data_IF_574876778388
#
_entry.id   IF_574876778388
#
_cell.length_a   1.000
_cell.length_b   1.000
_cell.length_c   1.000
_cell.angle_alpha   90.00
_cell.angle_beta   90.00
_cell.angle_gamma   90.00
#
_symmetry.space_group_name_H-M   'P 1'
#
loop_
_entity.id
_entity.type
_entity.pdbx_description
1 polymer ?
#
# COMPACT_ATOMS: atom_id res chain seq x y z
N UNK A 1 -14.42 -7.59 45.40
CA UNK A 1 -15.10 -7.15 44.20
C UNK A 1 -13.83 -6.32 43.53
N UNK A 2 -13.45 -6.54 42.51
CA UNK A 2 -12.06 -5.80 42.03
C UNK A 2 -13.00 -4.84 40.89
N UNK A 3 -11.78 -3.68 41.35
CA UNK A 3 -12.00 -2.50 40.77
C UNK A 3 -10.61 -2.76 39.35
N UNK A 4 -10.76 -3.32 38.44
CA UNK A 4 -9.59 -3.02 37.90
C UNK A 4 -10.35 -2.03 36.70
N UNK A 5 -9.59 -1.12 37.32
CA UNK A 5 -9.72 0.71 37.18
C UNK A 5 -8.94 0.94 35.47
N UNK A 6 -9.59 1.21 34.56
CA UNK A 6 -9.54 1.40 33.18
C UNK A 6 -8.66 2.17 32.47
N UNK A 7 -7.10 2.19 33.56
CA UNK A 7 -6.00 2.26 32.88
C UNK A 7 -5.42 0.63 32.60
N UNK A 8 -6.24 -0.30 33.05
CA UNK A 8 -5.13 -1.59 32.39
C UNK A 8 -6.15 -1.89 30.67
N UNK A 9 -7.35 -1.30 30.71
CA UNK A 9 -7.81 -1.57 29.37
C UNK A 9 -7.20 -0.42 28.41
N UNK A 10 -6.87 0.83 28.92
CA UNK A 10 -6.41 1.26 28.04
C UNK A 10 -4.79 1.36 27.69
N UNK A 11 -4.07 0.66 28.56
CA UNK A 11 -2.47 -0.16 28.56
C UNK A 11 -2.74 -0.97 27.46
N UNK A 12 -3.52 -2.26 27.54
CA UNK A 12 -3.87 -3.04 26.55
C UNK A 12 -4.42 -3.05 25.26
N UNK A 13 -5.20 -1.48 25.01
CA UNK A 13 -5.46 -1.24 23.62
C UNK A 13 -4.31 -0.29 23.01
N UNK A 14 -3.48 0.11 24.03
CA UNK A 14 -2.38 0.98 23.18
C UNK A 14 -1.52 -0.14 22.41
N UNK A 15 -0.86 -1.28 23.28
CA UNK A 15 -0.17 -2.36 22.96
C UNK A 15 -0.83 -2.80 21.56
N UNK A 16 -1.98 -3.30 21.45
CA UNK A 16 -2.89 -3.78 20.32
C UNK A 16 -2.98 -2.46 19.07
N UNK A 17 -3.07 -1.58 19.13
CA UNK A 17 -2.79 -0.22 18.19
C UNK A 17 -1.08 -0.45 17.73
N UNK A 18 -0.17 -0.51 18.96
CA UNK A 18 1.51 -0.47 18.46
C UNK A 18 1.86 -1.71 17.37
N UNK A 19 1.26 -3.02 17.83
CA UNK A 19 1.24 -4.14 16.87
C UNK A 19 0.46 -3.57 15.75
N UNK A 20 -0.37 -3.49 15.62
CA UNK A 20 -1.11 -3.09 14.19
C UNK A 20 -0.50 -2.21 13.45
N UNK A 21 0.08 -0.97 14.04
CA UNK A 21 1.13 -0.06 13.02
C UNK A 21 2.01 -0.53 12.76
N UNK A 22 3.30 -1.87 13.61
CA UNK A 22 3.85 -2.07 12.66
C UNK A 22 3.51 -3.07 11.97
N UNK A 23 2.64 -4.37 12.00
CA UNK A 23 2.45 -5.16 10.97
C UNK A 23 1.92 -4.37 9.58
N UNK A 24 0.58 -2.98 9.60
CA UNK A 24 0.47 -2.83 8.85
C UNK A 24 1.12 -1.63 8.27
N UNK A 25 2.78 -0.62 8.48
CA UNK A 25 3.74 -0.71 7.87
C UNK A 25 4.69 -1.50 7.25
N UNK A 26 4.90 -3.14 7.52
CA UNK A 26 5.59 -4.14 7.32
C UNK A 26 4.85 -4.49 5.81
N UNK A 27 3.22 -4.58 5.93
CA UNK A 27 2.15 -5.03 4.83
C UNK A 27 2.62 -3.60 3.65
N UNK A 28 2.62 -2.61 4.25
CA UNK A 28 2.46 -1.68 3.30
C UNK A 28 3.97 -1.49 2.54
N UNK A 29 4.85 -1.42 3.31
CA UNK A 29 6.26 -1.49 2.89
C UNK A 29 6.14 -2.69 1.75
N UNK A 30 6.12 -3.79 1.99
CA UNK A 30 6.17 -4.83 1.07
C UNK A 30 5.91 -4.63 -0.18
N UNK A 31 4.16 -4.13 0.24
CA UNK A 31 3.48 -4.28 -1.18
C UNK A 31 3.98 -2.88 -2.11
N UNK A 32 4.71 -1.71 -1.23
CA UNK A 32 5.12 -0.62 -1.63
C UNK A 32 6.45 -1.06 -2.93
N UNK A 33 7.08 -1.64 -2.15
CA UNK A 33 7.95 -2.19 -2.69
C UNK A 33 8.50 -3.01 -3.82
N UNK A 34 7.20 -4.35 -3.70
CA UNK A 34 7.13 -4.99 -4.85
C UNK A 34 6.52 -4.01 -6.29
N UNK A 35 5.38 -3.56 -5.91
CA UNK A 35 5.17 -2.29 -6.89
C UNK A 35 5.99 -1.41 -7.47
N UNK A 36 6.69 -0.71 -6.69
CA UNK A 36 8.35 -0.26 -7.16
C UNK A 36 8.84 -1.27 -8.13
N UNK A 37 9.18 -2.33 -7.69
CA UNK A 37 9.85 -2.80 -8.65
C UNK A 37 9.57 -3.51 -10.15
N UNK A 38 8.19 -3.85 -9.70
CA UNK A 38 7.38 -4.31 -10.76
C UNK A 38 7.32 -3.06 -11.94
N UNK A 39 7.49 -1.76 -11.21
CA UNK A 39 6.59 -0.19 -11.92
C UNK A 39 8.08 -0.15 -13.23
N UNK A 40 9.48 -0.10 -11.92
CA UNK A 40 10.61 0.12 -12.41
C UNK A 40 11.20 -0.92 -13.53
N UNK A 41 10.99 -2.10 -13.27
CA UNK A 41 11.34 -3.21 -14.44
C UNK A 41 10.57 -3.23 -15.49
N UNK A 42 9.40 -2.43 -15.26
CA UNK A 42 8.72 -2.55 -17.22
C UNK A 42 8.90 -1.31 -17.34
N UNK A 43 9.54 -0.39 -17.08
CA UNK A 43 9.81 1.32 -17.61
C UNK A 43 11.36 0.75 -18.38
N UNK A 44 12.63 0.19 -17.15
CA UNK A 44 13.61 -0.58 -17.69
C UNK A 44 13.13 -1.43 -19.03
N UNK A 45 12.57 -2.15 -18.99
CA UNK A 45 12.26 -3.17 -20.49
C UNK A 45 11.66 -2.12 -21.42
N UNK A 46 10.63 -1.12 -21.01
CA UNK A 46 11.02 -0.34 -22.40
C UNK A 46 11.47 0.51 -22.71
N UNK A 47 12.30 1.22 -22.32
CA UNK A 47 13.68 1.68 -22.19
C UNK A 47 14.50 1.07 -22.83
N UNK A 48 15.04 -0.18 -22.64
CA UNK A 48 15.88 -1.53 -23.46
C UNK A 48 14.85 -1.61 -24.68
N UNK A 49 14.10 -1.22 -25.17
CA UNK A 49 13.55 -2.10 -26.27
C UNK A 49 14.08 -0.26 -27.40
N UNK A 50 13.23 0.70 -26.13
CA UNK A 50 13.47 1.97 -27.47
C UNK A 50 15.19 2.47 -27.77
N UNK A 51 15.86 1.84 -27.02
CA UNK A 51 17.88 2.67 -26.86
C UNK A 51 18.50 1.12 -27.38
N UNK A 52 17.80 0.33 -28.21
CA UNK A 52 18.67 -0.66 -28.17
C UNK A 52 20.24 -0.39 -29.33
N UNK A 53 19.82 0.91 -29.96
CA UNK A 53 21.28 1.36 -30.58
C UNK A 53 22.54 2.25 -29.88
N UNK A 54 21.96 2.75 -28.84
CA UNK A 54 22.63 3.77 -28.06
C UNK A 54 23.23 2.75 -27.03
N UNK A 55 22.78 1.97 -26.23
CA UNK A 55 23.24 0.51 -25.56
C UNK A 55 24.35 -0.03 -26.18
N UNK A 56 24.12 0.04 -27.49
CA UNK A 56 25.71 -0.47 -28.56
C UNK A 56 26.55 -0.11 -28.77
N UNK A 57 26.19 1.55 -28.62
CA UNK A 57 27.08 2.70 -28.92
C UNK A 57 27.80 3.29 -27.51
N UNK A 58 27.44 2.26 -26.28
CA UNK A 58 27.80 2.94 -24.90
C UNK A 58 28.81 1.77 -24.79
N UNK A 59 29.35 0.67 -25.35
CA UNK A 59 30.53 -0.03 -25.32
C UNK A 59 31.56 1.03 -26.04
N UNK A 60 31.74 1.71 -26.60
CA UNK A 60 32.44 2.73 -27.70
C UNK A 60 33.16 4.11 -26.42
N UNK A 61 34.37 4.30 -26.30
CA UNK A 61 34.47 5.37 -25.83
C UNK A 61 33.59 7.04 -25.86
N UNK A 62 33.12 6.83 -26.90
CA UNK A 62 32.28 8.21 -27.41
C UNK A 62 31.18 8.09 -26.89
N UNK A 63 30.32 6.91 -26.41
CA UNK A 63 29.42 6.44 -25.93
C UNK A 63 29.45 6.87 -24.37
N UNK A 64 30.46 6.05 -23.97
CA UNK A 64 31.21 6.42 -22.39
C UNK A 64 30.87 7.67 -21.52
N UNK A 65 31.72 8.51 -22.67
CA UNK A 65 31.29 9.87 -22.42
C UNK A 65 30.07 10.91 -22.49
N UNK A 66 29.68 10.59 -23.34
CA UNK A 66 28.18 10.73 -24.01
C UNK A 66 27.22 10.51 -22.84
N UNK A 67 27.07 9.24 -22.41
CA UNK A 67 26.62 8.37 -21.35
C UNK A 67 27.01 9.20 -19.82
N UNK A 68 28.27 9.87 -19.76
CA UNK A 68 28.44 10.34 -18.60
C UNK A 68 27.78 12.12 -18.10
N UNK A 69 27.88 12.58 -19.53
CA UNK A 69 27.13 14.02 -19.25
C UNK A 69 25.34 13.70 -19.51
N UNK A 70 25.04 12.49 -20.16
CA UNK A 70 23.23 12.27 -20.41
C UNK A 70 22.80 11.91 -19.29
N UNK A 71 24.19 10.99 -17.80
CA UNK A 71 23.59 11.20 -16.77
C UNK A 71 23.53 11.75 -15.40
N UNK A 72 24.16 13.02 -15.88
CA UNK A 72 24.66 14.01 -14.68
C UNK A 72 22.94 14.76 -14.80
N UNK A 73 22.33 15.22 -16.34
CA UNK A 73 21.49 15.62 -16.76
C UNK A 73 19.95 15.02 -16.40
N UNK A 74 20.15 13.43 -16.52
CA UNK A 74 19.06 12.64 -16.21
C UNK A 74 18.86 12.56 -14.25
N UNK A 75 20.13 12.90 -14.01
CA UNK A 75 20.20 12.61 -12.31
C UNK A 75 19.25 14.27 -11.54
N UNK A 76 19.57 15.12 -12.63
CA UNK A 76 18.85 16.16 -11.90
C UNK A 76 17.08 16.14 -12.54
N UNK A 77 16.89 15.79 -13.50
CA UNK A 77 15.69 15.53 -13.92
C UNK A 77 14.95 14.97 -13.23
N UNK A 78 15.68 13.82 -12.67
CA UNK A 78 14.77 12.10 -11.83
C UNK A 78 14.69 13.15 -10.50
N UNK A 79 15.78 13.98 -10.19
CA UNK A 79 15.62 15.10 -9.08
C UNK A 79 14.42 15.80 -9.00
N UNK A 80 14.05 16.41 -9.86
CA UNK A 80 12.93 16.94 -9.79
C UNK A 80 11.59 16.03 -10.39
N UNK A 81 11.56 15.54 -10.62
CA UNK A 81 10.67 14.58 -11.48
C UNK A 81 9.96 13.98 -9.71
N UNK A 82 11.03 13.37 -9.37
CA UNK A 82 10.50 13.29 -7.60
C UNK A 82 10.03 14.25 -6.90
N UNK A 83 10.39 15.02 -7.00
CA UNK A 83 9.87 16.21 -6.19
C UNK A 83 8.91 16.53 -6.72
N UNK A 84 8.21 16.73 -7.65
CA UNK A 84 7.01 16.48 -8.02
C UNK A 84 6.26 15.97 -8.13
N UNK A 85 6.33 14.76 -7.81
CA UNK A 85 5.86 13.45 -8.01
C UNK A 85 5.20 13.22 -6.57
N UNK A 86 6.38 13.39 -5.82
CA UNK A 86 5.39 13.34 -3.76
C UNK A 86 4.81 14.89 -3.61
N UNK A 87 5.17 16.14 -3.90
CA UNK A 87 4.06 17.25 -3.90
C UNK A 87 2.86 16.79 -5.01
N UNK A 88 2.75 16.21 -5.69
CA UNK A 88 1.85 16.24 -6.82
C UNK A 88 0.76 15.12 -6.02
N UNK A 89 1.43 14.18 -5.99
CA UNK A 89 0.60 12.88 -5.39
C UNK A 89 -0.12 13.63 -3.81
N UNK A 90 0.72 14.18 -3.00
CA UNK A 90 0.71 14.77 -1.74
C UNK A 90 -0.41 15.72 -1.98
N UNK A 91 -0.59 16.88 -2.64
CA UNK A 91 -1.51 17.90 -3.29
C UNK A 91 -2.69 17.25 -3.74
N UNK A 92 -2.60 16.11 -4.20
CA UNK A 92 -3.64 15.32 -5.07
C UNK A 92 -4.54 14.63 -3.79
N UNK A 93 -3.83 14.19 -3.41
CA UNK A 93 -4.59 13.30 -2.28
C UNK A 93 -4.89 14.28 -1.12
N UNK A 94 -4.59 15.52 -0.88
CA UNK A 94 -5.09 16.68 0.37
C UNK A 94 -6.25 17.09 -0.62
N UNK A 95 -6.37 17.24 -1.65
CA UNK A 95 -7.19 17.94 -2.25
C UNK A 95 -8.79 16.95 -2.32
N UNK A 96 -8.80 15.72 -1.86
CA UNK A 96 -9.38 14.57 -2.11
C UNK A 96 -9.55 14.51 -0.47
N UNK A 97 -9.14 14.90 -0.04
CA UNK A 97 -9.33 14.90 1.70
C UNK A 97 -10.23 16.43 1.92
N UNK A 98 -9.96 17.21 1.67
CA UNK A 98 -10.58 18.81 1.31
C UNK A 98 -11.79 18.75 0.73
N UNK A 99 -12.10 17.90 -0.20
CA UNK A 99 -13.33 17.64 -1.26
C UNK A 99 -14.57 16.80 -0.27
N UNK A 100 -13.80 15.72 0.21
CA UNK A 100 -14.26 15.41 1.08
C UNK A 100 -14.83 15.75 2.59
N UNK A 101 -14.26 16.80 3.22
CA UNK A 101 -15.56 17.89 4.51
C UNK A 101 -15.20 16.94 5.45
N UNK A 102 -14.01 16.01 5.86
CA UNK A 102 -13.94 15.79 6.80
C UNK A 102 -13.09 16.38 7.52
N UNK A 103 -13.01 16.43 9.05
CA UNK A 103 -12.00 17.55 9.65
C UNK A 103 -11.34 16.45 10.34
N UNK A 104 -11.25 15.50 10.19
CA UNK A 104 -10.35 14.57 11.05
C UNK A 104 -10.42 13.32 10.05
N UNK A 105 -9.23 12.19 10.27
CA UNK A 105 -8.89 11.33 9.81
C UNK A 105 -9.93 10.33 10.05
N UNK A 106 -10.57 10.08 11.06
CA UNK A 106 -10.93 8.81 11.73
C UNK A 106 -12.48 9.25 11.28
N UNK A 107 -12.99 10.39 10.69
CA UNK A 107 -14.33 10.85 10.60
C UNK A 107 -14.20 10.67 9.26
N UNK A 108 -13.19 10.60 8.09
CA UNK A 108 -13.27 10.75 7.04
C UNK A 108 -13.22 8.50 6.54
N UNK A 109 -12.66 8.26 7.45
CA UNK A 109 -12.78 7.01 7.51
C UNK A 109 -14.04 6.00 7.46
N UNK A 110 -14.69 6.72 8.88
CA UNK A 110 -15.70 6.40 9.19
C UNK A 110 -16.96 7.03 7.92
N UNK A 111 -16.89 7.90 7.21
CA UNK A 111 -17.98 8.66 6.32
C UNK A 111 -17.43 7.67 4.58
N UNK A 112 -16.50 7.80 4.70
CA UNK A 112 -16.02 6.89 3.71
C UNK A 112 -16.61 5.21 3.91
N UNK A 113 -16.59 4.85 4.57
CA UNK A 113 -16.68 3.46 5.04
C UNK A 113 -18.14 3.45 5.34
N UNK A 114 -18.89 4.49 5.41
CA UNK A 114 -20.36 4.45 4.93
C UNK A 114 -20.86 4.64 3.78
N UNK A 115 -20.14 5.29 3.08
CA UNK A 115 -20.57 5.86 2.07
C UNK A 115 -20.60 4.38 1.14
N UNK A 116 -19.55 3.55 1.32
CA UNK A 116 -19.41 2.12 0.44
C UNK A 116 -20.54 1.39 1.17
N UNK A 117 -21.14 0.71 0.61
CA UNK A 117 -22.13 -0.72 0.52
C UNK A 117 -21.39 -1.53 1.63
N UNK A 118 -21.92 -1.62 2.66
CA UNK A 118 -21.52 -2.86 3.76
C UNK A 118 -21.77 -4.04 3.44
N UNK A 119 -20.09 -4.77 3.22
CA UNK A 119 -20.77 -6.27 3.25
C UNK A 119 -21.21 -6.77 4.40
N UNK A 120 -22.68 -7.29 4.29
CA UNK A 120 -22.90 -7.95 5.59
C UNK A 120 -22.28 -9.37 5.95
N UNK A 121 -21.75 -9.49 6.91
CA UNK A 121 -21.12 -10.55 7.55
C UNK A 121 -21.90 -11.70 7.76
N UNK A 122 -22.84 -12.81 7.13
CA UNK A 122 -23.25 -13.65 7.41
C UNK A 122 -22.55 -14.23 8.16
N UNK A 123 -23.04 -14.37 9.55
CA UNK A 123 -22.57 -15.05 10.86
C UNK A 123 -23.08 -16.63 10.34
N UNK A 124 -21.93 -17.34 10.10
CA UNK A 124 -22.08 -19.17 9.64
C UNK A 124 -22.86 -19.38 11.02
N UNK A 125 -23.79 -20.33 11.33
CA UNK A 125 -24.44 -21.08 12.41
C UNK A 125 -23.25 -22.01 13.26
N UNK A 126 -23.26 -21.74 14.37
CA UNK A 126 -22.04 -22.46 15.34
C UNK A 126 -22.81 -23.83 14.88
N UNK A 127 -21.75 -24.85 15.08
CA UNK A 127 -21.80 -26.50 15.12
C UNK A 127 -22.83 -27.09 13.66
N UNK A 128 -22.64 -26.50 12.49
CA UNK A 128 -23.15 -27.40 11.25
C UNK A 128 -22.11 -28.56 10.97
N UNK A 129 -22.60 -29.76 10.90
CA UNK A 129 -21.80 -31.01 10.32
C UNK A 129 -22.08 -31.34 8.69
N UNK A 130 -22.95 -30.80 8.52
CA UNK A 130 -23.50 -30.73 6.90
C UNK A 130 -23.10 -29.67 5.94
N UNK A 131 -22.11 -29.88 5.22
CA UNK A 131 -21.49 -28.81 4.04
C UNK A 131 -21.82 -29.52 2.93
N UNK A 132 -22.90 -28.35 2.15
CA UNK A 132 -23.15 -28.23 0.74
C UNK A 132 -21.60 -28.69 -0.62
N UNK A 133 -20.68 -27.88 -0.34
CA UNK A 133 -19.48 -28.09 -0.57
C UNK A 133 -18.30 -27.92 0.05
N UNK A 134 -17.10 -27.79 -0.83
CA UNK A 134 -15.89 -27.49 0.17
C UNK A 134 -15.12 -26.41 -0.09
N UNK A 135 -16.45 -25.63 -0.54
CA UNK A 135 -16.34 -24.07 -0.43
C UNK A 135 -16.93 -24.04 0.72
N UNK A 136 -17.77 -24.40 0.98
CA UNK A 136 -18.75 -23.76 2.33
C UNK A 136 -17.77 -24.48 4.10
N UNK A 137 -17.28 -25.84 3.79
CA UNK A 137 -16.25 -25.83 4.70
C UNK A 137 -15.56 -25.04 4.87
N UNK A 138 -14.79 -24.61 3.77
CA UNK A 138 -13.67 -23.77 4.24
C UNK A 138 -14.23 -22.09 4.24
N UNK A 139 -15.10 -21.73 4.36
CA UNK A 139 -16.00 -20.46 4.73
C UNK A 139 -16.40 -20.97 6.08
N UNK A 140 -16.53 -21.64 6.87
CA UNK A 140 -16.79 -22.36 8.36
C UNK A 140 -15.28 -22.34 8.76
N UNK A 141 -14.09 -22.88 8.40
CA UNK A 141 -12.97 -22.83 8.93
C UNK A 141 -12.64 -21.51 9.57
N UNK A 142 -12.73 -20.46 8.05
CA UNK A 142 -11.77 -19.38 7.92
C UNK A 142 -12.79 -18.87 8.99
N UNK A 143 -14.56 -18.89 9.50
CA UNK A 143 -14.79 -18.09 10.33
C UNK A 143 -14.70 -18.50 11.74
N UNK A 144 -14.29 -19.62 12.00
CA UNK A 144 -14.03 -20.15 13.44
C UNK A 144 -12.30 -19.90 13.81
N UNK A 145 -11.49 -20.32 13.05
CA UNK A 145 -10.41 -19.33 13.35
C UNK A 145 -10.17 -17.72 13.35
N UNK A 146 -11.08 -17.14 13.91
CA UNK A 146 -11.49 -15.81 13.87
C UNK A 146 -12.16 -15.72 15.40
N UNK A 147 -12.09 -16.52 16.05
CA UNK A 147 -12.42 -17.01 17.53
C UNK A 147 -11.26 -17.12 18.38
#
# INVERSE_FOLDING_TARGET
MSEAGPNADALAADEKQRKFRIQAAAFLGLVGGVSALFGFSRTLATAKKADSKVLQQAGTRQGIILMDEGATLAMRALGWGTLYAVLGTGAFCYGFWKLSGAKDFQEFRLKMGKALPRISKDEPPSSRTDFESLTDLMKYLAAWNKE
#
